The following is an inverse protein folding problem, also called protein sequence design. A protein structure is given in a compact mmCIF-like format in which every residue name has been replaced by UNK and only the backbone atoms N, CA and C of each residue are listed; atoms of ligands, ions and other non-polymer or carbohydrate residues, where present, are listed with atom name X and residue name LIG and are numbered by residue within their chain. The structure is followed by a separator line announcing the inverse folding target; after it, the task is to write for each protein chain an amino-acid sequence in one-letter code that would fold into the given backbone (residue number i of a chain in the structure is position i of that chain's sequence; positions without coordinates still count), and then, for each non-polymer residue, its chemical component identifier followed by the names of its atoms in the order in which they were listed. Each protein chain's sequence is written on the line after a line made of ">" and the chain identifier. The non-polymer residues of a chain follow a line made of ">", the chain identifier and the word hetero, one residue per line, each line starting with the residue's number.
data_IF_438050205294
#
_entry.id   IF_438050205294
#
_cell.length_a   1.000
_cell.length_b   1.000
_cell.length_c   1.000
_cell.angle_alpha   90.00
_cell.angle_beta   90.00
_cell.angle_gamma   90.00
#
_symmetry.space_group_name_H-M   'P 1'
#
loop_
_entity.id
_entity.type
_entity.pdbx_description
1 polymer ?
#
# COMPACT_ATOMS: atom_id res chain seq x y z
N UNK A 1 -28.68 34.82 13.33
CA UNK A 1 -27.01 34.70 13.57
C UNK A 1 -26.82 33.65 13.51
N UNK A 2 -25.79 33.09 12.81
CA UNK A 2 -25.99 31.11 12.99
C UNK A 2 -24.74 31.09 13.55
N UNK A 3 -24.16 30.84 14.65
CA UNK A 3 -22.85 29.91 15.13
C UNK A 3 -22.98 28.34 14.49
N UNK A 4 -21.75 28.54 13.23
CA UNK A 4 -21.71 27.42 12.94
C UNK A 4 -20.35 26.69 13.52
N UNK A 5 -20.53 25.67 14.25
CA UNK A 5 -19.64 24.12 14.68
C UNK A 5 -18.71 24.67 13.62
N UNK A 6 -17.65 24.23 13.32
CA UNK A 6 -16.20 23.75 12.27
C UNK A 6 -16.73 21.99 13.45
N UNK A 7 -16.68 21.42 12.10
CA UNK A 7 -16.76 20.14 12.41
C UNK A 7 -15.10 19.67 11.68
N UNK A 8 -14.47 20.14 13.21
CA UNK A 8 -13.09 18.94 13.16
C UNK A 8 -12.93 17.66 13.53
N UNK A 9 -13.57 16.79 13.11
CA UNK A 9 -14.04 15.25 13.30
C UNK A 9 -13.70 14.24 12.54
N UNK A 10 -12.03 14.59 11.77
CA UNK A 10 -11.91 13.25 10.69
C UNK A 10 -10.18 12.88 10.91
N UNK A 11 -10.15 12.79 12.07
CA UNK A 11 -9.00 11.22 11.73
C UNK A 11 -9.17 10.45 11.21
N UNK A 12 -8.89 9.81 10.33
CA UNK A 12 -9.04 8.77 9.46
C UNK A 12 -8.95 7.38 10.23
N UNK A 13 -8.79 7.02 11.44
CA UNK A 13 -8.53 6.41 12.25
C UNK A 13 -7.69 5.19 11.78
N UNK A 14 -6.62 5.57 10.30
CA UNK A 14 -6.17 4.50 10.00
C UNK A 14 -4.58 4.80 10.38
N UNK A 15 -4.34 3.22 11.26
CA UNK A 15 -2.82 2.90 11.98
C UNK A 15 -2.04 2.15 11.14
N UNK A 16 -1.06 1.86 11.67
CA UNK A 16 -0.03 0.74 10.77
C UNK A 16 -0.66 -0.34 10.54
N UNK A 17 -1.22 -1.14 12.17
CA UNK A 17 -1.77 -1.72 12.25
C UNK A 17 -3.14 -2.46 11.09
N UNK A 18 -3.78 -1.18 10.63
CA UNK A 18 -5.24 -1.36 9.84
C UNK A 18 -4.45 -2.32 8.76
N UNK A 19 -5.56 -2.91 8.25
CA UNK A 19 -5.63 -3.85 6.98
C UNK A 19 -5.15 -2.63 5.92
N UNK A 20 -4.43 -3.32 5.26
CA UNK A 20 -4.65 -2.36 3.64
C UNK A 20 -5.72 -2.28 2.48
N UNK A 21 -6.17 -3.34 2.61
CA UNK A 21 -7.88 -3.40 2.09
C UNK A 21 -8.95 -2.43 2.62
N UNK A 22 -8.89 -2.25 3.89
CA UNK A 22 -9.60 -0.98 4.34
C UNK A 22 -9.18 0.80 4.60
N UNK A 23 -8.55 0.41 4.02
CA UNK A 23 -7.63 2.19 3.26
C UNK A 23 -8.57 3.08 2.70
N UNK A 24 -9.19 4.00 3.22
CA UNK A 24 -10.31 4.68 2.67
C UNK A 24 -10.09 4.80 1.77
N UNK A 25 -10.84 4.80 0.87
CA UNK A 25 -10.73 4.87 -0.81
C UNK A 25 -10.33 6.80 -1.46
N UNK A 26 -10.00 7.82 -1.24
CA UNK A 26 -9.55 8.84 -1.07
C UNK A 26 -7.99 8.56 -0.60
N UNK A 27 -7.39 7.75 0.17
CA UNK A 27 -6.29 7.57 -0.05
C UNK A 27 -5.64 6.58 -0.46
N UNK A 28 -6.60 5.33 -1.09
CA UNK A 28 -5.93 4.51 -2.25
C UNK A 28 -5.98 4.94 -3.48
N UNK A 29 -6.91 5.79 -3.97
CA UNK A 29 -6.76 6.62 -5.01
C UNK A 29 -6.00 7.61 -5.27
N UNK A 30 -5.40 8.52 -4.60
CA UNK A 30 -4.08 9.11 -4.21
C UNK A 30 -2.69 8.41 -4.40
N UNK A 31 -2.68 7.22 -3.51
CA UNK A 31 -1.88 5.87 -3.95
C UNK A 31 -1.51 5.59 -5.11
N UNK A 32 -2.82 5.17 -5.34
CA UNK A 32 -2.34 4.97 -6.69
C UNK A 32 -1.93 5.88 -7.93
N UNK A 33 -2.49 6.94 -7.80
CA UNK A 33 -2.24 8.05 -8.59
C UNK A 33 -0.51 8.30 -8.79
N UNK A 34 -0.07 8.29 -7.50
CA UNK A 34 1.08 8.45 -6.98
C UNK A 34 2.50 7.48 -7.67
N UNK A 35 1.67 6.26 -7.45
CA UNK A 35 2.62 4.90 -7.96
C UNK A 35 2.24 5.26 -9.09
N UNK A 36 1.18 5.32 -10.13
CA UNK A 36 1.30 4.89 -11.62
C UNK A 36 2.17 6.16 -12.45
N UNK A 37 2.37 7.08 -12.19
CA UNK A 37 3.12 8.10 -12.30
C UNK A 37 4.61 7.08 -12.82
N UNK A 38 5.08 6.79 -11.74
CA UNK A 38 6.44 6.52 -11.36
C UNK A 38 6.36 4.61 -11.98
N UNK A 39 5.20 4.03 -12.39
CA UNK A 39 5.46 3.05 -12.50
C UNK A 39 5.60 1.96 -10.76
N UNK A 40 5.71 2.51 -9.78
CA UNK A 40 6.16 1.57 -8.61
C UNK A 40 4.93 0.91 -8.27
N UNK A 41 3.61 0.97 -8.70
CA UNK A 41 2.90 -0.24 -8.16
C UNK A 41 3.24 -1.93 -8.44
N UNK A 42 4.26 -1.88 -9.31
CA UNK A 42 4.99 -3.04 -10.16
C UNK A 42 6.08 -3.29 -9.27
N UNK A 43 6.88 -2.33 -8.63
CA UNK A 43 7.75 -2.58 -7.82
C UNK A 43 7.48 -2.88 -6.51
N UNK A 44 6.11 -2.17 -6.19
CA UNK A 44 5.51 -2.38 -4.73
C UNK A 44 5.28 -4.49 -5.07
N UNK A 45 4.38 -4.51 -5.74
CA UNK A 45 3.86 -6.00 -6.16
C UNK A 45 5.29 -7.05 -6.18
N UNK A 46 6.08 -7.10 -7.28
CA UNK A 46 7.46 -7.46 -7.07
C UNK A 46 8.27 -7.99 -6.33
N UNK A 47 7.82 -6.91 -4.94
CA UNK A 47 8.72 -7.28 -3.61
C UNK A 47 7.63 -7.94 -2.68
N UNK A 48 6.73 -8.03 -2.89
CA UNK A 48 5.91 -8.98 -1.72
C UNK A 48 6.44 -10.18 -1.81
N UNK A 49 6.60 -10.37 -0.43
CA UNK A 49 7.53 -11.82 -0.43
C UNK A 49 6.48 -13.10 -0.72
N UNK A 50 7.02 -13.93 -0.78
CA UNK A 50 6.02 -14.91 -0.72
C UNK A 50 6.48 -15.85 0.79
N UNK A 51 6.01 -17.55 0.15
CA UNK A 51 6.09 -18.31 1.86
C UNK A 51 7.59 -18.86 1.59
N UNK A 52 8.57 -18.67 3.08
CA UNK A 52 7.20 -18.92 4.01
C UNK A 52 6.95 -17.34 4.95
N UNK A 53 7.27 -16.25 4.12
CA UNK A 53 6.91 -15.21 5.03
C UNK A 53 5.42 -14.95 5.03
N UNK A 54 4.73 -13.59 6.04
CA UNK A 54 3.78 -13.66 6.01
C UNK A 54 3.52 -12.36 6.86
N UNK A 55 2.81 -11.42 6.19
CA UNK A 55 2.75 -9.73 6.94
C UNK A 55 2.78 -9.70 8.38
N UNK A 56 3.25 -8.57 8.55
CA UNK A 56 4.07 -8.53 9.91
C UNK A 56 5.30 -9.03 10.00
N UNK A 57 6.15 -9.92 9.59
CA UNK A 57 7.44 -10.44 9.54
C UNK A 57 8.23 -8.95 9.37
N UNK A 58 9.57 -9.02 9.33
CA UNK A 58 10.37 -8.34 8.48
C UNK A 58 10.50 -8.72 7.67
N UNK A 59 10.62 -7.59 6.37
CA UNK A 59 10.75 -8.33 5.01
C UNK A 59 12.45 -8.99 5.07
N UNK A 60 12.18 -9.64 4.13
CA UNK A 60 13.92 -10.84 3.79
C UNK A 60 14.77 -9.86 3.30
N UNK A 61 16.12 -10.19 3.82
CA UNK A 61 16.95 -9.14 3.38
C UNK A 61 17.97 -9.44 2.11
N UNK A 62 18.46 -8.46 1.15
CA UNK A 62 18.66 -8.59 -0.42
C UNK A 62 17.31 -8.66 -1.83
N UNK A 63 18.14 -9.27 -2.15
CA UNK A 63 16.90 -9.28 -3.47
C UNK A 63 16.52 -11.24 -3.84
N UNK A 64 17.12 -12.18 -3.14
CA UNK A 64 16.79 -13.62 -3.61
C UNK A 64 16.25 -13.66 -2.08
N UNK A 65 14.84 -14.01 -2.25
CA UNK A 65 13.40 -14.56 -2.00
C UNK A 65 12.81 -14.49 -2.45
N UNK A 66 11.94 -15.94 -2.47
CA UNK A 66 10.54 -16.25 -2.98
C UNK A 66 9.85 -14.77 -3.27
N UNK A 67 9.19 -14.44 -4.37
CA UNK A 67 7.95 -13.63 -4.65
C UNK A 67 6.53 -14.22 -4.30
N UNK A 68 5.51 -13.69 -4.11
CA UNK A 68 4.78 -14.13 -3.87
C UNK A 68 3.46 -13.45 -5.25
N UNK A 69 4.29 -12.78 -6.14
CA UNK A 69 3.84 -12.51 -7.66
C UNK A 69 5.13 -12.98 -8.75
N UNK A 70 4.79 -13.41 -9.79
CA UNK A 70 5.67 -13.69 -10.79
C UNK A 70 5.91 -12.48 -12.05
N UNK A 71 6.88 -12.31 -12.61
CA UNK A 71 6.70 -11.30 -13.66
C UNK A 71 5.30 -11.37 -14.62
N UNK A 72 4.90 -12.60 -14.39
CA UNK A 72 3.78 -12.60 -15.72
C UNK A 72 2.66 -12.44 -15.29
N UNK A 73 2.45 -12.22 -13.40
CA UNK A 73 1.29 -12.41 -13.17
C UNK A 73 1.43 -10.53 -13.30
N UNK A 74 2.50 -9.55 -12.92
CA UNK A 74 2.76 -8.17 -12.97
C UNK A 74 1.97 -7.63 -14.80
N UNK A 75 2.56 -8.61 -15.29
CA UNK A 75 2.56 -8.21 -16.75
C UNK A 75 0.88 -7.85 -16.71
N UNK A 76 0.27 -9.23 -16.47
CA UNK A 76 -1.10 -9.37 -16.40
C UNK A 76 -2.20 -8.70 -15.80
N UNK A 77 -1.42 -8.02 -15.05
CA UNK A 77 -2.44 -6.66 -13.77
C UNK A 77 -1.94 -5.95 -15.21
N UNK A 78 -1.09 -5.39 -15.49
CA UNK A 78 -0.82 -3.99 -16.58
C UNK A 78 -1.41 -4.45 -17.72
N UNK A 79 -2.25 -5.70 -18.45
CA UNK A 79 -2.65 -5.68 -19.35
C UNK A 79 -3.90 -5.33 -19.31
N UNK A 80 -4.63 -5.87 -18.04
CA UNK A 80 -5.77 -5.28 -17.09
C UNK A 80 -5.83 -3.88 -17.23
N UNK A 81 -5.42 -3.39 -16.59
CA UNK A 81 -5.18 -2.00 -16.08
C UNK A 81 -5.36 -0.96 -17.13
N UNK A 82 -4.60 -1.38 -18.43
CA UNK A 82 -4.96 -0.68 -20.03
C UNK A 82 -6.23 -1.22 -20.21
N UNK A 83 -7.20 -1.99 -20.63
CA UNK A 83 -7.55 -2.51 -20.64
C UNK A 83 -9.05 -1.64 -19.83
N UNK A 84 -9.19 -1.91 -18.67
CA UNK A 84 -10.08 -1.28 -18.01
C UNK A 84 -10.24 0.37 -17.33
N UNK A 85 -8.88 0.88 -17.76
CA UNK A 85 -8.45 2.24 -17.28
C UNK A 85 -8.33 2.32 -16.29
N UNK A 86 -8.17 0.93 -14.82
CA UNK A 86 -7.84 1.08 -14.06
C UNK A 86 -6.34 1.27 -13.56
N UNK A 87 -6.17 2.07 -12.41
CA UNK A 87 -4.51 2.10 -11.89
C UNK A 87 -4.30 0.61 -11.50
N UNK A 88 -3.09 0.77 -11.36
CA UNK A 88 -2.34 -0.91 -11.32
C UNK A 88 -2.12 -1.44 -9.95
N UNK A 89 -1.90 0.10 -8.72
CA UNK A 89 -2.17 0.03 -7.16
C UNK A 89 -3.31 -0.43 -6.72
N UNK A 90 -4.49 0.36 -7.43
CA UNK A 90 -5.90 -0.49 -6.89
C UNK A 90 -6.44 -1.61 -6.97
N UNK A 91 -5.76 -2.38 -8.07
CA UNK A 91 -5.74 -4.17 -8.50
C UNK A 91 -4.92 -4.58 -7.65
N UNK A 92 -3.60 -4.42 -7.15
CA UNK A 92 -3.03 -5.00 -6.08
C UNK A 92 -3.33 -5.15 -4.83
N UNK A 93 -3.96 -3.81 -4.37
CA UNK A 93 -5.04 -3.88 -3.18
C UNK A 93 -5.83 -4.33 -3.02
N UNK A 94 -6.75 -4.86 -3.76
CA UNK A 94 -7.94 -5.92 -3.99
C UNK A 94 -7.33 -7.65 -4.07
N UNK A 95 -6.05 -7.24 -4.73
CA UNK A 95 -5.38 -8.84 -4.57
C UNK A 95 -4.41 -8.69 -3.39
N UNK A 96 -3.67 -8.74 -3.07
CA UNK A 96 -3.05 -8.29 -2.03
C UNK A 96 -3.81 -8.47 -0.96
N UNK A 97 -4.07 -7.15 -0.77
CA UNK A 97 -5.27 -6.72 0.51
C UNK A 97 -6.26 -8.00 0.96
N UNK A 98 -6.55 -8.97 -0.04
CA UNK A 98 -7.49 -10.40 0.35
C UNK A 98 -6.60 -11.52 0.10
N UNK A 99 -5.53 -11.26 0.06
CA UNK A 99 -4.53 -12.66 -0.04
C UNK A 99 -4.55 -13.20 1.59
N UNK A 100 -3.85 -14.36 1.46
CA UNK A 100 -3.08 -15.63 2.79
C UNK A 100 -4.71 -15.58 3.78
N UNK A 101 -4.05 -15.89 4.86
CA UNK A 101 -4.81 -16.17 6.45
C UNK A 101 -4.36 -14.97 7.16
N UNK A 102 -3.33 -14.66 7.22
CA UNK A 102 -2.82 -13.10 7.74
C UNK A 102 -3.02 -11.95 6.87
N UNK A 103 -3.40 -10.95 6.92
CA UNK A 103 -3.89 -9.86 5.77
C UNK A 103 -2.66 -8.96 6.10
N UNK A 104 -2.19 -8.47 4.92
CA UNK A 104 -1.03 -7.15 4.69
C UNK A 104 -1.87 -5.85 5.03
N UNK A 105 -1.21 -5.14 6.46
CA UNK A 105 -1.34 -4.21 6.82
C UNK A 105 -0.52 -3.04 6.51
N UNK A 106 -0.91 -1.53 6.48
CA UNK A 106 -0.47 -1.10 6.28
C UNK A 106 1.11 -0.74 6.94
N UNK A 107 1.66 -1.26 8.03
CA UNK A 107 2.62 -1.13 7.88
C UNK A 107 3.66 -2.15 6.90
N UNK A 108 3.15 -3.18 6.24
CA UNK A 108 3.93 -3.86 5.39
C UNK A 108 3.91 -2.97 3.90
N UNK A 109 2.73 -2.04 3.56
CA UNK A 109 3.01 -1.41 2.86
C UNK A 109 4.24 -0.41 2.53
N UNK A 110 4.08 0.32 3.96
CA UNK A 110 5.32 1.03 4.50
C UNK A 110 6.85 0.25 4.41
N UNK A 111 7.14 -0.51 5.05
CA UNK A 111 8.33 -1.38 4.97
C UNK A 111 8.44 -1.69 2.81
N UNK A 112 7.59 -2.02 2.32
CA UNK A 112 7.70 -2.36 1.21
C UNK A 112 8.19 -1.22 -0.54
N UNK A 113 7.54 -0.29 0.55
CA UNK A 113 7.98 1.07 0.06
C UNK A 113 9.04 2.55 0.34
N UNK A 114 9.48 1.71 1.50
CA UNK A 114 10.74 1.81 2.32
C UNK A 114 12.20 1.43 1.12
N UNK A 115 11.89 0.05 0.80
CA UNK A 115 13.18 -0.60 0.38
C UNK A 115 12.76 -0.73 -1.12
N UNK A 116 11.66 -0.31 -1.74
CA UNK A 116 11.83 -0.09 -3.65
C UNK A 116 12.19 1.81 -2.88
N UNK A 117 12.41 2.50 -2.35
CA UNK A 117 12.64 3.83 -2.28
C UNK A 117 11.71 4.28 -3.19
N UNK A 118 10.17 4.62 -2.91
CA UNK A 118 9.67 4.65 -3.47
C UNK A 118 8.72 5.87 -2.47
N UNK A 119 9.71 6.95 -2.38
CA UNK A 119 9.50 7.88 -0.73
C UNK A 119 8.24 9.11 -1.33
N UNK A 120 7.87 9.47 -2.02
CA UNK A 120 6.68 10.00 -2.65
C UNK A 120 4.94 9.75 -1.73
N UNK A 121 5.31 7.71 -2.12
CA UNK A 121 4.22 7.26 -1.85
C UNK A 121 4.05 7.24 -0.65
N UNK A 122 5.45 6.89 0.19
CA UNK A 122 5.51 6.95 1.96
C UNK A 122 5.44 7.71 2.18
N UNK A 123 5.54 8.95 2.10
CA UNK A 123 5.59 10.52 2.43
C UNK A 123 3.93 10.50 2.59
N UNK A 124 3.36 10.63 1.67
CA UNK A 124 1.95 10.67 1.41
C UNK A 124 1.34 9.68 2.38
N UNK A 125 1.97 8.14 2.59
CA UNK A 125 1.26 7.15 4.00
C UNK A 125 1.63 8.00 5.02
N UNK A 126 2.51 8.13 5.56
CA UNK A 126 3.34 8.69 6.62
C UNK A 126 2.47 9.91 7.04
N UNK A 127 2.59 10.73 6.62
CA UNK A 127 2.12 12.28 6.81
C UNK A 127 0.84 12.64 6.66
N UNK A 128 0.11 12.07 5.50
CA UNK A 128 -1.41 12.42 5.40
C UNK A 128 -2.31 11.81 5.60
N UNK A 129 -1.81 10.49 5.31
CA UNK A 129 -2.79 9.15 5.61
C UNK A 129 -3.18 8.78 7.28
N UNK A 130 -1.83 8.54 7.67
CA UNK A 130 -1.37 8.71 8.94
C UNK A 130 -1.03 9.58 9.96
N UNK A 131 -0.91 10.78 9.52
CA UNK A 131 -0.56 12.34 10.10
C UNK A 131 0.13 12.05 10.85
N UNK A 132 1.38 11.46 11.15
CA UNK A 132 2.58 10.94 12.03
C UNK A 132 2.08 10.34 13.07
N UNK A 133 1.30 9.57 13.31
CA UNK A 133 0.72 8.35 14.01
C UNK A 133 1.11 7.37 14.15
N UNK A 134 2.47 7.52 13.27
CA UNK A 134 4.11 6.13 13.50
C UNK A 134 4.36 5.84 14.91
N UNK A 135 3.95 4.74 15.25
CA UNK A 135 4.12 4.06 16.41
C UNK A 135 5.40 3.70 16.60
N UNK A 136 6.42 4.99 17.23
CA UNK A 136 7.73 4.80 17.11
C UNK A 136 8.71 3.25 16.65
N UNK A 137 9.23 3.08 15.80
CA UNK A 137 10.35 2.29 15.64
C UNK A 137 11.19 2.08 16.20
N UNK A 138 11.15 0.84 17.56
CA UNK A 138 12.72 0.99 18.22
C UNK A 138 13.21 -0.50 18.20
#
# INVERSE_FOLDING_TARGET
>A
MQALTIGDGNGSGVTLTSELRLLPSWAKSQLAHILEVTHGWREVMGRVPGHPWAPGMPLPEGEHYPRKYSSDDIHLVSEECGRDRREGFEVLVEEWGTSGRKRPTVSDLVSILQVAKLYRAMDYLTVTVLKGNLAYFH
#
